data_IF_940448772229
#
_entry.id   IF_940448772229
#
_cell.length_a   1.000
_cell.length_b   1.000
_cell.length_c   1.000
_cell.angle_alpha   90.00
_cell.angle_beta   90.00
_cell.angle_gamma   90.00
#
_symmetry.space_group_name_H-M   'P 1'
#
loop_
_entity.id
_entity.type
_entity.pdbx_description
1 polymer ?
#
# COMPACT_ATOMS: atom_id res chain seq x y z
N UNK A 1 -17.54 23.32 -32.73
CA UNK A 1 -16.31 23.69 -32.68
C UNK A 1 -15.53 22.73 -32.07
N UNK A 2 -14.98 21.34 -32.34
CA UNK A 2 -14.13 20.21 -31.87
C UNK A 2 -14.84 20.08 -30.64
N UNK A 3 -15.66 18.57 -30.90
CA UNK A 3 -15.73 17.65 -29.56
C UNK A 3 -14.36 17.11 -29.43
N UNK A 4 -13.77 16.99 -27.72
CA UNK A 4 -12.66 16.85 -27.77
C UNK A 4 -12.88 15.77 -27.04
N UNK A 5 -12.62 14.20 -27.76
CA UNK A 5 -13.18 13.78 -27.30
C UNK A 5 -11.52 12.76 -26.57
N UNK A 6 -11.79 12.68 -25.20
CA UNK A 6 -10.70 12.32 -24.50
C UNK A 6 -9.98 10.86 -24.95
N UNK A 7 -8.54 11.17 -25.02
CA UNK A 7 -7.99 9.96 -25.54
C UNK A 7 -7.73 8.88 -24.80
N UNK A 8 -8.33 8.36 -24.93
CA UNK A 8 -8.03 6.53 -23.92
C UNK A 8 -6.88 6.58 -23.34
N UNK A 9 -5.89 6.47 -24.17
CA UNK A 9 -4.83 6.44 -23.65
C UNK A 9 -4.62 7.50 -22.58
N UNK A 10 -4.76 8.99 -22.92
CA UNK A 10 -4.41 9.97 -21.71
C UNK A 10 -4.94 9.71 -20.29
N UNK A 11 -6.28 9.17 -20.69
CA UNK A 11 -7.49 8.38 -19.88
C UNK A 11 -6.44 7.21 -18.55
N UNK A 12 -6.43 6.24 -19.14
CA UNK A 12 -5.97 5.40 -18.74
C UNK A 12 -4.45 5.84 -17.55
N UNK A 13 -3.40 6.60 -18.58
CA UNK A 13 -2.43 7.66 -17.74
C UNK A 13 -2.66 8.30 -16.62
N UNK A 14 -3.64 9.02 -16.68
CA UNK A 14 -3.84 9.95 -15.94
C UNK A 14 -5.15 8.65 -14.61
N UNK A 15 -5.52 7.91 -14.32
CA UNK A 15 -5.81 6.82 -13.72
C UNK A 15 -4.53 5.89 -13.41
N UNK A 16 -3.56 5.48 -13.79
CA UNK A 16 -2.66 4.95 -13.81
C UNK A 16 -1.40 5.99 -12.41
N UNK A 17 -1.04 7.37 -13.17
CA UNK A 17 -0.37 7.96 -12.03
C UNK A 17 -1.26 8.38 -10.85
N UNK A 18 -2.63 8.53 -10.68
CA UNK A 18 -3.65 8.79 -9.45
C UNK A 18 -3.52 7.60 -8.56
N UNK A 19 -3.20 6.44 -8.82
CA UNK A 19 -3.46 5.67 -8.24
C UNK A 19 -1.97 4.71 -7.74
N UNK A 20 -0.80 5.33 -8.46
CA UNK A 20 0.54 4.88 -8.05
C UNK A 20 1.05 4.72 -6.28
N UNK A 21 0.47 6.35 -5.80
CA UNK A 21 0.33 6.23 -4.42
C UNK A 21 0.63 4.05 -3.69
N UNK A 22 -1.36 4.30 -4.11
CA UNK A 22 -2.14 2.81 -3.86
C UNK A 22 -1.36 2.00 -3.91
N UNK A 23 -0.80 1.85 -5.78
CA UNK A 23 -0.10 0.54 -5.51
C UNK A 23 1.30 0.69 -4.75
N UNK A 24 1.85 1.62 -4.45
CA UNK A 24 3.05 1.38 -4.08
C UNK A 24 3.04 1.13 -2.74
N UNK A 25 1.85 1.45 -1.54
CA UNK A 25 1.72 1.23 -0.59
C UNK A 25 1.33 -0.23 -0.57
N UNK A 26 0.55 -0.98 -1.39
CA UNK A 26 0.32 -2.06 -1.38
C UNK A 26 1.77 -2.94 -1.10
N UNK A 27 2.18 -2.59 -2.50
CA UNK A 27 3.45 -3.27 -2.82
C UNK A 27 4.58 -3.36 -1.41
N UNK A 28 4.06 -2.18 -0.77
CA UNK A 28 5.36 -2.24 0.52
C UNK A 28 4.89 -2.56 1.45
N UNK A 29 3.03 -3.00 1.72
CA UNK A 29 2.96 -3.59 2.81
C UNK A 29 3.47 -5.07 2.74
N UNK A 30 3.24 -5.58 1.23
CA UNK A 30 3.43 -7.49 1.07
C UNK A 30 5.08 -7.44 1.16
N UNK A 31 5.84 -6.57 0.74
CA UNK A 31 7.15 -6.87 0.39
C UNK A 31 8.32 -6.10 1.99
N UNK A 32 7.64 -6.05 2.99
CA UNK A 32 8.75 -5.09 4.10
C UNK A 32 9.90 -5.21 4.41
N UNK A 33 10.84 -4.26 4.09
CA UNK A 33 12.42 -4.19 4.11
C UNK A 33 12.86 -4.59 2.48
N UNK A 34 12.17 -4.98 1.81
CA UNK A 34 12.75 -5.82 0.28
C UNK A 34 13.24 -4.50 -0.04
N UNK A 35 14.77 -4.32 -0.87
CA UNK A 35 14.98 -3.82 -1.79
C UNK A 35 14.36 -3.69 -3.04
N UNK A 36 13.39 -4.50 -3.39
CA UNK A 36 13.02 -5.50 -4.74
C UNK A 36 11.77 -4.68 -4.70
N UNK A 37 11.21 -3.75 -4.05
CA UNK A 37 9.74 -2.65 -3.66
C UNK A 37 9.85 -1.96 -5.24
N UNK A 38 10.74 -1.12 -5.74
CA UNK A 38 10.68 -0.09 -6.70
C UNK A 38 10.78 -1.27 -7.92
N UNK A 39 11.38 -2.11 -7.73
CA UNK A 39 11.60 -2.53 -9.26
C UNK A 39 10.32 -3.66 -9.53
N UNK A 40 9.29 -4.42 -8.07
CA UNK A 40 8.19 -4.60 -8.23
C UNK A 40 6.91 -3.92 -8.60
N UNK A 41 7.23 -2.56 -8.62
CA UNK A 41 6.62 -1.20 -8.85
C UNK A 41 6.11 -1.01 -10.15
N UNK A 42 7.54 -1.17 -10.86
CA UNK A 42 8.01 -0.69 -12.28
C UNK A 42 7.56 -2.08 -13.13
N UNK A 43 7.70 -3.89 -12.52
CA UNK A 43 7.17 -4.50 -13.56
C UNK A 43 5.58 -4.25 -13.26
N UNK A 44 5.19 -4.00 -12.23
CA UNK A 44 3.26 -3.67 -12.48
C UNK A 44 2.97 -2.58 -13.30
N UNK A 45 3.62 -1.47 -13.49
CA UNK A 45 3.44 -0.44 -14.19
C UNK A 45 3.36 -1.29 -15.40
N UNK A 46 4.43 -2.06 -15.99
CA UNK A 46 4.94 -2.24 -17.29
C UNK A 46 3.56 -3.16 -17.57
N UNK A 47 3.37 -4.46 -17.10
CA UNK A 47 2.35 -5.21 -17.39
C UNK A 47 1.11 -4.43 -17.35
N UNK A 48 0.61 -3.54 -16.58
CA UNK A 48 -0.66 -2.56 -16.72
C UNK A 48 -0.82 -2.02 -18.10
N UNK A 49 -0.01 -1.35 -18.41
CA UNK A 49 0.66 -0.63 -19.92
C UNK A 49 0.20 -1.40 -20.68
N UNK A 50 0.87 -3.13 -21.05
CA UNK A 50 0.89 -4.01 -21.85
C UNK A 50 -0.74 -4.84 -21.90
N UNK A 51 -1.22 -4.35 -20.79
CA UNK A 51 -2.69 -5.10 -20.50
C UNK A 51 -4.10 -3.86 -20.59
N UNK A 52 -3.20 -2.72 -20.90
CA UNK A 52 -4.20 -1.43 -21.03
C UNK A 52 -5.48 -1.84 -21.81
N UNK A 53 -5.52 -2.06 -23.14
CA UNK A 53 -6.38 -2.60 -23.91
C UNK A 53 -7.53 -3.74 -23.73
N UNK A 54 -7.12 -4.48 -22.17
CA UNK A 54 -8.15 -5.34 -21.73
C UNK A 54 -8.56 -4.64 -20.34
N UNK A 55 -8.30 -3.47 -19.92
CA UNK A 55 -9.05 -2.63 -19.53
C UNK A 55 -10.19 -1.90 -19.51
N UNK A 56 -11.75 -2.01 -19.09
CA UNK A 56 -13.15 -1.00 -19.74
C UNK A 56 -12.89 0.06 -18.55
N UNK A 57 -12.60 1.23 -19.19
CA UNK A 57 -12.93 2.49 -18.73
C UNK A 57 -14.41 2.78 -18.26
N UNK A 58 -14.09 3.26 -16.44
CA UNK A 58 -15.34 3.53 -16.02
C UNK A 58 -15.53 2.20 -15.08
N UNK A 59 -14.74 0.77 -15.43
CA UNK A 59 -14.76 -0.17 -13.91
C UNK A 59 -13.60 -0.03 -13.19
N UNK A 60 -13.84 -0.35 -12.14
CA UNK A 60 -12.80 -0.82 -10.98
C UNK A 60 -11.22 -0.26 -11.26
N UNK A 61 -10.55 0.68 -11.80
CA UNK A 61 -9.08 0.42 -11.68
C UNK A 61 -8.14 -0.13 -10.53
N UNK A 62 -8.69 0.48 -9.31
CA UNK A 62 -7.98 0.27 -8.23
C UNK A 62 -7.85 -1.16 -8.02
N UNK A 63 -9.15 -1.86 -8.25
CA UNK A 63 -9.01 -3.69 -7.80
C UNK A 63 -7.96 -4.08 -9.06
N UNK A 64 -8.22 -4.01 -10.28
CA UNK A 64 -7.74 -4.34 -11.48
C UNK A 64 -6.50 -4.28 -10.98
N UNK A 65 -5.55 -2.99 -10.75
CA UNK A 65 -4.11 -2.66 -10.42
C UNK A 65 -3.65 -3.34 -9.35
N UNK A 66 -4.67 -3.72 -8.55
CA UNK A 66 -4.17 -4.39 -7.24
C UNK A 66 -3.66 -6.07 -7.53
N UNK A 67 -4.60 -6.19 -7.85
CA UNK A 67 -4.51 -8.04 -8.92
C UNK A 67 -2.95 -8.13 -9.51
N UNK A 68 -3.26 -7.15 -10.44
CA UNK A 68 -1.62 -7.28 -11.35
C UNK A 68 -0.24 -6.85 -10.69
N UNK A 69 -0.42 -6.08 -9.40
CA UNK A 69 0.67 -6.13 -8.33
C UNK A 69 0.56 -6.99 -7.07
N UNK A 70 -0.14 -7.85 -6.97
CA UNK A 70 -0.29 -9.15 -5.97
C UNK A 70 0.47 -10.09 -7.00
N UNK A 71 0.28 -10.04 -8.07
CA UNK A 71 1.30 -11.45 -8.62
C UNK A 71 2.41 -11.05 -8.75
N UNK A 72 2.62 -9.65 -9.08
CA UNK A 72 4.38 -9.39 -9.40
C UNK A 72 5.08 -9.83 -8.31
N UNK A 73 4.25 -9.13 -7.07
CA UNK A 73 4.45 -9.36 -5.43
C UNK A 73 5.20 -10.87 -5.28
N UNK A 74 3.57 -11.83 -5.68
CA UNK A 74 4.28 -13.14 -5.28
C UNK A 74 5.28 -13.75 -6.26
N UNK A 75 5.28 -13.33 -8.03
CA UNK A 75 6.36 -13.87 -8.26
C UNK A 75 7.86 -13.36 -7.92
N UNK A 76 7.66 -11.99 -7.06
CA UNK A 76 9.49 -11.78 -6.30
C UNK A 76 9.45 -13.02 -5.46
N UNK A 77 8.58 -12.78 -4.46
CA UNK A 77 8.63 -13.57 -3.45
C UNK A 77 8.72 -15.48 -3.58
N UNK A 78 8.98 -15.94 -5.10
CA UNK A 78 8.81 -16.98 -5.34
C UNK A 78 10.58 -16.97 -5.96
N UNK A 79 10.52 -16.20 -6.13
CA UNK A 79 12.68 -15.35 -6.75
C UNK A 79 12.99 -15.94 -5.59
N UNK A 80 12.74 -14.89 -4.09
CA UNK A 80 13.37 -14.99 -3.02
C UNK A 80 13.36 -16.26 -2.33
N UNK A 81 12.24 -16.48 -2.07
CA UNK A 81 12.18 -18.31 -1.93
C UNK A 81 13.08 -18.89 -2.32
N UNK A 82 13.68 -19.52 -3.35
CA UNK A 82 14.41 -20.18 -3.84
C UNK A 82 15.76 -19.46 -3.61
N UNK A 83 16.09 -18.39 -2.46
CA UNK A 83 17.25 -18.05 -1.89
C UNK A 83 17.20 -17.81 -0.51
N UNK A 84 16.13 -18.20 0.10
CA UNK A 84 16.24 -18.45 2.14
C UNK A 84 15.46 -17.06 2.47
N UNK A 85 14.43 -16.15 2.81
CA UNK A 85 13.97 -15.64 4.12
C UNK A 85 12.58 -15.79 4.10
N UNK A 86 11.96 -16.17 5.58
CA UNK A 86 10.76 -16.67 6.29
C UNK A 86 9.77 -14.98 5.62
N UNK A 87 8.17 -16.05 5.67
CA UNK A 87 7.34 -14.91 4.84
C UNK A 87 6.25 -14.79 6.08
N UNK A 88 5.57 -13.52 5.51
CA UNK A 88 4.21 -13.10 6.37
C UNK A 88 3.18 -13.68 5.35
N UNK A 89 1.79 -14.08 6.32
CA UNK A 89 0.99 -15.12 6.04
C UNK A 89 0.09 -14.27 4.75
N UNK A 90 -0.63 -15.51 4.19
CA UNK A 90 -1.73 -15.10 2.80
C UNK A 90 -2.48 -14.58 2.81
N UNK A 91 -3.08 -15.02 4.81
CA UNK A 91 -4.38 -14.02 5.13
C UNK A 91 -4.45 -12.74 5.33
N UNK A 92 -3.49 -11.69 5.21
CA UNK A 92 -3.18 -10.40 4.96
C UNK A 92 -3.37 -10.14 3.89
N UNK A 93 -3.30 -10.73 2.30
CA UNK A 93 -3.62 -10.58 1.76
C UNK A 93 -4.82 -10.35 1.05
N UNK A 94 -5.30 -11.22 1.56
CA UNK A 94 -6.97 -11.05 1.06
C UNK A 94 -7.52 -9.77 1.31
N UNK A 95 -7.15 -9.56 3.16
CA UNK A 95 -7.77 -8.01 3.99
C UNK A 95 -7.50 -7.10 2.93
N UNK A 96 -6.50 -6.71 2.23
CA UNK A 96 -5.86 -5.43 1.95
C UNK A 96 -6.64 -5.08 0.56
N UNK A 97 -7.25 -6.46 -0.42
CA UNK A 97 -8.06 -6.27 -1.36
C UNK A 97 -9.28 -5.83 -1.22
N UNK A 98 -10.06 -6.90 -0.45
CA UNK A 98 -11.44 -6.28 -0.15
C UNK A 98 -11.80 -4.81 0.58
N UNK A 99 -10.89 -3.87 1.14
CA UNK A 99 -11.04 -2.86 1.46
C UNK A 99 -10.91 -1.79 0.63
N UNK A 100 -9.88 -1.84 -0.53
CA UNK A 100 -9.29 -1.23 -1.77
C UNK A 100 -10.78 -0.79 -2.46
N UNK A 101 -11.51 -1.42 -2.38
CA UNK A 101 -12.86 -1.31 -3.37
C UNK A 101 -13.55 -0.83 -3.42
N UNK A 102 -14.17 -0.57 -2.14
CA UNK A 102 -15.45 0.17 -1.77
C UNK A 102 -15.50 1.46 -0.78
N UNK A 103 -14.83 2.09 -1.33
CA UNK A 103 -14.55 3.68 -0.15
C UNK A 103 -15.10 4.66 -1.50
N UNK A 104 -16.11 5.20 -0.42
CA UNK A 104 -16.46 6.68 -0.74
C UNK A 104 -15.47 7.41 -0.49
N UNK A 105 -15.04 8.64 -1.50
CA UNK A 105 -14.07 9.74 -0.96
C UNK A 105 -13.95 10.41 0.43
N UNK A 106 -15.51 10.41 0.79
CA UNK A 106 -15.65 11.12 2.41
C UNK A 106 -14.99 10.38 3.03
N UNK A 107 -15.73 8.96 3.32
CA UNK A 107 -14.92 7.82 3.94
C UNK A 107 -13.26 7.65 3.76
N UNK A 108 -12.75 8.02 2.83
CA UNK A 108 -11.17 7.96 2.59
C UNK A 108 -10.63 8.81 2.79
N UNK A 109 -11.17 9.97 3.01
CA UNK A 109 -10.71 11.09 3.83
C UNK A 109 -10.85 11.50 5.43
N UNK A 110 -11.87 10.53 5.57
CA UNK A 110 -11.91 10.49 7.11
C UNK A 110 -11.07 9.03 7.40
N UNK A 111 -11.00 7.94 6.83
CA UNK A 111 -9.71 7.15 7.52
C UNK A 111 -8.87 7.61 7.64
N UNK A 112 -8.44 8.54 6.51
CA UNK A 112 -6.98 9.37 6.12
C UNK A 112 -6.77 10.54 7.61
N UNK A 113 -7.60 11.01 8.70
CA UNK A 113 -7.91 11.68 9.28
C UNK A 113 -7.89 11.20 10.20
N UNK A 114 -7.83 9.88 10.72
CA UNK A 114 -8.22 8.76 11.58
C UNK A 114 -6.52 8.33 11.53
N UNK A 115 -6.33 7.85 10.45
CA UNK A 115 -4.81 7.37 10.52
C UNK A 115 -3.74 8.45 10.83
N UNK A 116 -3.63 9.62 10.42
CA UNK A 116 -3.04 10.53 10.65
C UNK A 116 -2.70 10.70 12.64
N UNK A 117 -3.87 11.01 13.26
CA UNK A 117 -3.99 11.10 14.15
C UNK A 117 -3.74 9.64 15.49
N UNK A 118 -4.04 8.42 14.82
CA UNK A 118 -3.43 7.42 15.12
C UNK A 118 -1.66 7.54 15.66
N UNK A 119 -1.17 7.72 13.75
CA UNK A 119 0.35 7.82 13.96
C UNK A 119 0.67 8.57 14.59
N UNK A 120 0.21 9.85 14.97
CA UNK A 120 0.80 11.19 15.61
C UNK A 120 0.51 10.65 17.39
N UNK A 121 -0.02 9.95 17.71
CA UNK A 121 0.18 9.02 18.72
C UNK A 121 1.39 8.22 19.06
N UNK A 122 2.08 7.43 18.08
CA UNK A 122 2.95 6.61 18.23
C UNK A 122 4.08 7.52 18.91
N UNK A 123 5.59 6.90 19.31
CA UNK A 123 6.69 7.31 19.74
C UNK A 123 7.20 8.05 18.57
N UNK A 124 8.22 9.45 18.64
CA UNK A 124 8.50 9.74 17.60
C UNK A 124 9.61 9.08 16.59
N UNK A 125 10.26 7.94 17.14
CA UNK A 125 11.17 6.64 16.74
C UNK A 125 10.02 5.85 15.59
N UNK A 126 9.01 5.65 16.49
CA UNK A 126 8.22 5.22 15.73
C UNK A 126 7.50 5.83 14.29
N UNK A 127 7.23 6.89 14.78
CA UNK A 127 6.70 7.99 13.33
C UNK A 127 7.58 8.00 12.43
N UNK A 128 9.00 7.91 12.91
CA UNK A 128 10.10 7.83 11.89
C UNK A 128 10.24 6.80 11.19
N UNK A 129 10.15 6.00 11.69
CA UNK A 129 10.05 4.40 11.53
C UNK A 129 9.06 4.03 10.16
N UNK A 130 7.78 4.31 10.60
CA UNK A 130 6.90 3.95 9.77
C UNK A 130 6.65 4.91 8.80
N UNK A 131 7.21 6.38 8.56
CA UNK A 131 7.07 7.05 7.67
C UNK A 131 8.12 7.01 6.54
N UNK A 132 9.69 6.35 7.18
CA UNK A 132 10.29 6.18 6.42
C UNK A 132 10.30 4.87 5.77
N UNK A 133 9.54 4.20 6.07
CA UNK A 133 9.07 2.77 5.12
C UNK A 133 8.31 2.92 4.15
N UNK A 134 7.02 3.91 4.66
CA UNK A 134 6.27 4.17 3.35
C UNK A 134 6.60 5.73 2.60
N UNK A 135 7.28 6.39 2.80
CA UNK A 135 7.50 7.58 2.04
C UNK A 135 8.89 7.89 1.26
N UNK A 136 9.86 6.99 1.80
CA UNK A 136 11.10 7.65 1.32
C UNK A 136 11.43 5.96 0.56
N UNK A 137 12.31 5.92 -0.34
CA UNK A 137 12.78 5.13 -1.67
C UNK A 137 13.82 4.35 -0.96
N UNK A 138 14.17 4.95 -0.02
CA UNK A 138 15.48 3.78 0.86
C UNK A 138 14.79 2.86 1.27
N UNK A 139 15.99 1.32 1.32
CA UNK A 139 14.85 0.26 2.05
C UNK A 139 15.69 0.45 3.31
N UNK A 140 14.70 -0.60 3.86
CA UNK A 140 14.77 -1.14 5.63
C UNK A 140 16.73 -1.33 6.18
N UNK A 141 17.29 -1.40 5.47
CA UNK A 141 18.72 -1.65 5.69
C UNK A 141 19.60 -0.16 5.86
N UNK A 142 18.97 0.80 4.59
CA UNK A 142 19.23 1.95 4.87
C UNK A 142 18.81 2.90 6.42
N UNK A 143 18.09 2.65 6.71
CA UNK A 143 17.20 2.72 7.84
C UNK A 143 18.01 2.43 9.00
N UNK A 144 18.36 1.26 9.08
CA UNK A 144 19.47 0.49 10.01
C UNK A 144 20.31 0.43 10.33
N UNK A 145 21.50 1.16 9.35
CA UNK A 145 22.51 1.53 8.86
C UNK A 145 22.33 3.36 9.74
N UNK A 146 21.49 3.83 9.40
CA UNK A 146 21.26 5.39 10.10
C UNK A 146 20.99 5.51 11.30
N UNK A 147 20.52 4.59 11.93
CA UNK A 147 19.91 4.29 13.21
C UNK A 147 20.02 3.49 13.73
N UNK A 148 21.34 3.00 13.56
CA UNK A 148 22.57 2.00 14.32
C UNK A 148 21.58 0.59 15.22
N UNK A 149 20.52 0.08 14.38
CA UNK A 149 19.37 -0.94 14.82
C UNK A 149 19.54 -2.05 13.42
N UNK A 150 19.32 -3.37 13.88
CA UNK A 150 19.37 -4.83 13.06
C UNK A 150 18.26 -4.16 12.26
N UNK A 151 18.34 -4.82 11.22
CA UNK A 151 17.00 -4.70 10.24
C UNK A 151 16.01 -6.18 11.16
N UNK A 152 16.34 -6.55 11.49
CA UNK A 152 15.10 -8.18 12.31
C UNK A 152 14.58 -6.98 13.69
N UNK A 153 15.02 -6.09 14.51
CA UNK A 153 14.43 -5.15 15.29
C UNK A 153 13.49 -4.15 14.65
N UNK A 154 14.53 -3.93 13.66
CA UNK A 154 13.02 -3.26 12.87
C UNK A 154 11.91 -3.58 12.22
N UNK A 155 11.95 -5.14 12.03
CA UNK A 155 10.88 -5.81 11.60
C UNK A 155 9.68 -5.83 12.57
N UNK A 156 10.47 -6.33 13.96
CA UNK A 156 9.76 -6.34 15.42
C UNK A 156 9.02 -5.44 15.48
N UNK A 157 9.78 -4.02 15.28
CA UNK A 157 9.12 -2.60 15.55
C UNK A 157 8.04 -2.38 14.53
N UNK A 158 8.10 -2.27 13.12
CA UNK A 158 6.79 -2.38 12.04
C UNK A 158 5.82 -3.42 12.44
N UNK A 159 6.18 -4.41 12.87
CA UNK A 159 4.60 -5.55 13.08
C UNK A 159 4.49 -4.67 14.24
N UNK A 160 4.68 -4.22 15.22
CA UNK A 160 4.28 -3.87 16.77
C UNK A 160 3.59 -2.46 16.20
N UNK A 161 4.18 -1.72 15.33
CA UNK A 161 3.54 0.09 15.12
C UNK A 161 2.32 -0.60 14.19
N UNK A 162 2.18 -1.53 13.76
CA UNK A 162 1.04 -1.72 12.26
C UNK A 162 -0.05 -2.32 13.96
N UNK A 163 0.56 -3.34 14.36
CA UNK A 163 -0.47 -3.65 15.47
C UNK A 163 -1.26 -2.52 16.56
N UNK A 164 -0.46 -1.61 16.50
CA UNK A 164 -0.82 -0.83 17.92
C UNK A 164 -2.01 0.27 16.54
N UNK A 165 -1.57 0.60 15.62
CA UNK A 165 -2.29 1.67 13.89
C UNK A 165 -3.34 0.99 14.09
N UNK A 166 -3.37 -0.46 14.07
CA UNK A 166 -4.81 -1.14 13.97
C UNK A 166 -5.96 -1.36 14.80
N UNK A 167 -5.65 -1.49 15.94
CA UNK A 167 -6.18 -1.15 17.29
C UNK A 167 -6.73 0.08 17.48
N UNK A 168 -5.83 1.04 17.26
CA UNK A 168 -6.16 2.30 17.12
C UNK A 168 -7.41 2.52 16.42
N UNK A 169 -7.35 2.14 15.42
CA UNK A 169 -8.02 2.64 13.76
C UNK A 169 -9.18 2.22 14.16
N UNK A 170 -9.40 0.31 14.62
CA UNK A 170 -10.60 -0.26 14.96
C UNK A 170 -11.13 0.90 16.38
N UNK A 171 -10.75 1.32 17.12
CA UNK A 171 -11.05 2.08 18.03
C UNK A 171 -11.57 3.25 17.74
N UNK A 172 -11.51 3.97 16.80
CA UNK A 172 -11.77 4.84 16.07
C UNK A 172 -13.69 4.71 14.81
N UNK A 173 -13.33 3.42 14.65
CA UNK A 173 -14.37 2.89 14.03
C UNK A 173 -15.33 2.83 14.88
N UNK A 174 -15.14 2.63 15.70
CA UNK A 174 -16.15 1.68 17.14
C UNK A 174 -16.88 3.32 17.89
N UNK A 175 -16.19 4.02 17.86
CA UNK A 175 -16.86 5.32 18.02
C UNK A 175 -17.65 6.74 16.97
N UNK A 176 -17.69 5.74 15.64
CA UNK A 176 -17.90 6.28 14.82
C UNK A 176 -19.49 6.08 14.36
N UNK A 177 -19.49 4.73 14.65
CA UNK A 177 -20.87 4.02 14.31
C UNK A 177 -22.02 3.83 15.71
N UNK A 178 -21.00 4.18 16.83
CA UNK A 178 -21.97 4.82 18.22
C UNK A 178 -23.13 6.04 17.96
N UNK A 179 -22.73 6.87 17.06
CA UNK A 179 -23.13 8.06 17.04
C UNK A 179 -23.91 8.44 15.62
N UNK A 180 -23.99 7.28 15.19
CA UNK A 180 -25.02 7.02 14.05
C UNK A 180 -26.63 6.58 14.69
N UNK A 181 -26.85 5.90 15.64
CA UNK A 181 -28.04 5.81 16.63
C UNK A 181 -28.18 6.02 17.85
N UNK A 182 -27.93 7.35 17.69
CA UNK A 182 -28.66 8.06 18.52
C UNK A 182 -29.53 9.65 17.92
#
# INVERSE_FOLDING_TARGET
MENASRDPESEFVHLLVNHQSMIRAFVISLLPGAPEVDDVIQNTNEVLWRKKDEFELGTNFKAWALSIARFQVMAQQQKVRRSKCVMLDDDVLDMLAEEASGLDEQNLNRKMADLQDCIGRLSIKDQELILHRYWKKAGLSDYARATKRSVGALKVALHRIRGSLKTCMEIKQSLVAGKVNS
#
